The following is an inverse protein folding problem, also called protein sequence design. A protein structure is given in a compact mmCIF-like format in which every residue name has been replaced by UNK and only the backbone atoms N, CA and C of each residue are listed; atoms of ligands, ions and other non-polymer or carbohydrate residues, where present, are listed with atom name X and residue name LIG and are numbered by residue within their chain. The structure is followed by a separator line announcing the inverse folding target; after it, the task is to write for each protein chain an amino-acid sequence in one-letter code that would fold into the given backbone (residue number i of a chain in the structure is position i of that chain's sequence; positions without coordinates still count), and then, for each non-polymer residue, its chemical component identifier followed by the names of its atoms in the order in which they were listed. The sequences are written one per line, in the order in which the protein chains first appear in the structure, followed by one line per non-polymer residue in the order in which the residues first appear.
data_IF_019527887993
#
_entry.id   IF_019527887993
#
_cell.length_a   1.000
_cell.length_b   1.000
_cell.length_c   1.000
_cell.angle_alpha   90.00
_cell.angle_beta   90.00
_cell.angle_gamma   90.00
#
_symmetry.space_group_name_H-M   'P 1'
#
loop_
_entity.id
_entity.type
_entity.pdbx_description
1 polymer ?
#
# COMPACT_ATOMS: atom_id res chain seq x y z
N UNK A 1 -5.31 -9.55 9.58
CA UNK A 1 -4.71 -10.24 8.23
C UNK A 1 -5.01 -11.93 8.12
N UNK A 2 -4.84 -12.79 9.65
CA UNK A 2 -5.36 -14.38 9.18
C UNK A 2 -6.58 -14.54 8.65
N UNK A 3 -7.77 -13.03 8.89
CA UNK A 3 -9.05 -13.27 8.96
C UNK A 3 -9.53 -13.19 7.24
N UNK A 4 -8.50 -12.12 6.60
CA UNK A 4 -8.64 -12.08 5.23
C UNK A 4 -7.77 -13.38 4.13
N UNK A 5 -6.89 -13.32 4.77
CA UNK A 5 -6.08 -14.86 3.68
C UNK A 5 -7.00 -16.31 3.96
N UNK A 6 -7.04 -16.18 4.98
CA UNK A 6 -8.51 -17.60 5.33
C UNK A 6 -9.87 -17.09 4.20
N UNK A 7 -10.17 -16.24 3.88
CA UNK A 7 -11.53 -15.83 3.49
C UNK A 7 -11.12 -15.84 1.83
N UNK A 8 -9.69 -15.79 1.05
CA UNK A 8 -9.77 -15.91 0.33
C UNK A 8 -8.79 -17.40 -0.21
N UNK A 9 -8.09 -17.99 1.02
CA UNK A 9 -8.05 -19.04 0.90
C UNK A 9 -10.03 -20.53 0.44
N UNK A 10 -9.92 -20.62 -0.62
CA UNK A 10 -10.74 -21.15 -0.91
C UNK A 10 -12.38 -20.86 -1.64
N UNK A 11 -12.45 -19.84 -1.50
CA UNK A 11 -13.80 -19.35 -2.80
C UNK A 11 -13.24 -18.68 -3.93
N UNK A 12 -14.21 -19.61 -4.63
CA UNK A 12 -13.61 -17.88 -5.99
C UNK A 12 -12.66 -17.99 -7.07
N UNK A 13 -12.59 -16.83 -7.58
CA UNK A 13 -11.68 -16.22 -8.31
C UNK A 13 -10.25 -15.59 -7.67
N UNK A 14 -10.20 -15.80 -6.61
CA UNK A 14 -9.46 -15.28 -5.64
C UNK A 14 -9.76 -13.32 -5.02
N UNK A 15 -11.24 -13.07 -5.42
CA UNK A 15 -11.44 -11.59 -4.74
C UNK A 15 -12.11 -11.86 -3.52
N UNK A 16 -11.79 -10.73 -2.96
CA UNK A 16 -12.78 -10.57 -1.72
C UNK A 16 -14.13 -9.94 -2.02
N UNK A 17 -15.39 -11.45 -2.20
CA UNK A 17 -16.57 -10.73 -2.16
C UNK A 17 -17.39 -9.61 -1.09
N UNK A 18 -18.43 -9.58 -1.54
CA UNK A 18 -18.76 -8.35 -0.53
C UNK A 18 -19.06 -8.70 0.86
N UNK A 19 -20.06 -9.76 0.86
CA UNK A 19 -20.14 -10.41 2.09
C UNK A 19 -18.80 -10.80 2.96
N UNK A 20 -17.41 -11.03 1.97
CA UNK A 20 -16.57 -11.19 2.97
C UNK A 20 -16.00 -9.83 3.43
N UNK A 21 -16.29 -8.94 2.43
CA UNK A 21 -15.80 -7.47 2.94
C UNK A 21 -16.32 -6.64 4.73
N UNK A 22 -18.03 -7.51 4.24
CA UNK A 22 -18.72 -7.03 5.43
C UNK A 22 -18.16 -7.57 6.70
N UNK A 23 -17.86 -9.02 6.70
CA UNK A 23 -17.08 -9.79 7.71
C UNK A 23 -15.73 -9.03 8.27
N UNK A 24 -14.73 -9.22 7.13
CA UNK A 24 -13.47 -8.71 7.31
C UNK A 24 -13.68 -7.08 8.76
N UNK A 25 -14.85 -6.19 7.61
CA UNK A 25 -15.11 -4.78 8.93
C UNK A 25 -15.38 -5.27 10.23
N UNK A 26 -16.66 -6.14 10.46
CA UNK A 26 -17.24 -6.66 11.29
C UNK A 26 -16.06 -7.20 12.68
N UNK A 27 -15.34 -8.19 11.86
CA UNK A 27 -14.35 -8.63 13.06
C UNK A 27 -13.38 -7.93 13.32
N UNK A 28 -13.01 -6.58 12.56
CA UNK A 28 -11.72 -5.68 12.78
C UNK A 28 -12.48 -4.37 13.85
N UNK A 29 -13.68 -4.79 14.30
CA UNK A 29 -14.17 -3.61 15.55
C UNK A 29 -14.40 -4.98 16.32
N UNK A 30 -12.92 -5.01 17.35
CA UNK A 30 -13.18 -5.43 18.83
C UNK A 30 -13.60 -4.45 20.18
N UNK A 31 -14.35 -5.03 20.78
CA UNK A 31 -15.23 -4.01 21.38
C UNK A 31 -16.13 -3.11 21.22
N UNK A 32 -16.46 -3.16 19.48
CA UNK A 32 -17.42 -2.10 19.31
C UNK A 32 -16.61 -0.58 18.87
N UNK A 33 -15.61 -0.39 19.04
CA UNK A 33 -14.73 0.43 18.50
C UNK A 33 -14.26 0.50 17.30
N UNK A 34 -13.70 1.13 16.25
CA UNK A 34 -12.62 0.84 15.31
C UNK A 34 -11.28 1.73 16.01
N UNK A 35 -10.32 1.34 16.02
CA UNK A 35 -9.07 1.88 16.93
C UNK A 35 -7.94 2.08 15.70
N UNK A 36 -6.86 2.48 16.04
CA UNK A 36 -6.01 2.73 15.06
C UNK A 36 -5.39 1.32 14.31
N UNK A 37 -4.71 -0.22 15.34
CA UNK A 37 -4.20 -0.96 14.58
C UNK A 37 -5.48 -2.10 13.30
N UNK A 38 -6.89 -1.82 13.87
CA UNK A 38 -8.16 -2.05 12.94
C UNK A 38 -8.04 -1.70 11.79
N UNK A 39 -8.02 0.47 11.60
CA UNK A 39 -7.88 0.97 10.83
C UNK A 39 -7.03 0.66 9.75
N UNK A 40 -5.29 0.50 10.38
CA UNK A 40 -4.39 -0.10 9.52
C UNK A 40 -4.51 -1.65 8.90
N UNK A 41 -5.04 -2.36 9.71
CA UNK A 41 -5.32 -3.53 9.03
C UNK A 41 -6.33 -3.16 7.49
N UNK A 42 -7.19 -2.68 7.84
CA UNK A 42 -8.66 -2.40 6.74
C UNK A 42 -8.06 -2.05 5.72
N UNK A 43 -6.91 -0.54 5.72
CA UNK A 43 -5.91 0.19 4.95
C UNK A 43 -5.52 -0.65 3.88
N UNK A 44 -4.25 -1.34 4.86
CA UNK A 44 -3.89 -3.16 4.54
C UNK A 44 -4.43 -4.03 3.49
N UNK A 45 -5.48 -4.39 4.03
CA UNK A 45 -6.01 -5.39 2.95
C UNK A 45 -6.91 -4.49 1.59
N UNK A 46 -7.57 -3.24 2.35
CA UNK A 46 -8.33 -2.32 0.94
C UNK A 46 -6.82 -2.18 -0.70
N UNK A 47 -5.35 -2.25 0.21
CA UNK A 47 -4.52 -2.24 -0.92
C UNK A 47 -4.16 -3.36 -1.95
N UNK A 48 -4.05 -4.17 -0.77
CA UNK A 48 -2.90 -5.79 -1.03
C UNK A 48 -4.00 -6.12 -2.06
N UNK A 49 -5.43 -6.35 -1.43
CA UNK A 49 -6.53 -7.70 -1.81
C UNK A 49 -7.25 -7.12 -3.20
N UNK A 50 -7.58 -8.24 -4.12
CA UNK A 50 -8.72 -7.80 -4.46
C UNK A 50 -10.04 -7.61 -4.15
N UNK A 51 -10.74 -6.87 -4.52
CA UNK A 51 -12.10 -6.68 -4.45
C UNK A 51 -13.15 -7.39 -5.78
N UNK A 52 -14.28 -8.14 -5.36
CA UNK A 52 -15.08 -7.78 -6.96
C UNK A 52 -15.83 -6.20 -7.02
N UNK A 53 -15.81 -6.12 -7.83
CA UNK A 53 -16.89 -4.87 -7.91
C UNK A 53 -17.63 -4.07 -7.14
N UNK A 54 -18.73 -4.75 -6.82
CA UNK A 54 -19.28 -4.61 -5.44
C UNK A 54 -18.85 -4.94 -4.25
N UNK A 55 -18.29 -5.22 -3.87
CA UNK A 55 -17.41 -5.49 -2.60
C UNK A 55 -16.29 -3.92 -2.90
N UNK A 56 -16.19 -3.59 -3.45
CA UNK A 56 -15.30 -2.61 -3.74
C UNK A 56 -15.92 -1.08 -3.89
N UNK A 57 -17.23 -1.14 -4.42
CA UNK A 57 -17.90 -0.33 -4.19
C UNK A 57 -18.44 0.26 -2.77
N UNK A 58 -19.03 -1.00 -2.26
CA UNK A 58 -19.30 -1.24 -0.53
C UNK A 58 -18.03 -0.87 0.08
N UNK A 59 -16.77 -0.74 0.22
CA UNK A 59 -16.05 -0.86 0.93
C UNK A 59 -15.59 0.89 0.70
N UNK A 60 -15.36 1.24 -0.39
CA UNK A 60 -15.48 2.52 -0.81
C UNK A 60 -16.47 3.63 -0.03
N UNK A 61 -17.79 2.83 0.12
CA UNK A 61 -18.98 3.86 0.59
C UNK A 61 -18.58 4.10 2.11
N UNK A 62 -18.08 2.67 2.71
CA UNK A 62 -17.89 2.46 4.15
C UNK A 62 -16.62 2.77 4.81
N UNK A 63 -16.04 3.29 4.25
CA UNK A 63 -14.45 3.41 4.79
C UNK A 63 -14.62 4.90 5.53
N UNK A 64 -15.29 5.93 4.76
CA UNK A 64 -15.09 6.78 5.08
C UNK A 64 -16.23 7.39 6.28
N UNK A 65 -16.94 6.23 6.76
CA UNK A 65 -17.92 6.11 7.45
C UNK A 65 -16.76 5.46 9.18
N UNK A 66 -15.95 4.42 8.62
CA UNK A 66 -14.92 3.93 9.36
C UNK A 66 -14.15 4.98 9.87
N UNK A 67 -13.57 5.99 9.00
CA UNK A 67 -12.55 6.82 9.74
C UNK A 67 -12.99 7.41 10.43
N UNK A 68 -14.38 7.90 9.85
CA UNK A 68 -15.13 8.69 10.59
C UNK A 68 -15.18 8.85 12.10
N UNK A 69 -15.25 7.06 12.72
CA UNK A 69 -15.77 7.08 13.85
C UNK A 69 -14.41 6.34 14.76
N UNK A 70 -13.50 6.65 13.75
CA UNK A 70 -12.02 6.52 14.60
C UNK A 70 -11.88 7.19 15.44
N UNK A 71 -11.16 7.33 17.01
CA UNK A 71 -10.66 8.54 17.42
C UNK A 71 -9.73 9.67 16.25
N UNK A 72 -9.63 10.81 16.65
CA UNK A 72 -9.38 11.55 15.63
C UNK A 72 -7.72 11.63 15.92
N UNK A 73 -7.17 11.59 17.05
CA UNK A 73 -5.89 11.26 17.83
C UNK A 73 -5.16 10.05 16.80
N UNK A 74 -5.76 8.62 17.32
CA UNK A 74 -5.57 7.33 16.38
C UNK A 74 -5.71 7.07 14.93
N UNK A 75 -6.60 8.43 14.06
CA UNK A 75 -6.90 8.06 13.01
C UNK A 75 -5.74 8.86 12.53
N UNK A 76 -5.24 10.27 13.10
CA UNK A 76 -4.17 10.84 12.36
C UNK A 76 -2.47 10.10 12.84
N UNK A 77 -2.62 9.02 13.63
CA UNK A 77 -1.36 7.96 13.79
C UNK A 77 -1.67 7.13 12.92
N UNK A 78 -2.65 6.57 12.36
CA UNK A 78 -2.71 5.62 11.71
C UNK A 78 -2.17 5.93 10.25
N UNK A 79 -2.80 6.71 9.63
CA UNK A 79 -2.28 7.83 8.22
C UNK A 79 -1.04 8.07 8.12
N UNK A 80 -0.26 8.50 9.51
CA UNK A 80 1.34 8.51 9.53
C UNK A 80 2.05 7.11 9.97
N UNK A 81 1.54 5.68 10.12
CA UNK A 81 1.91 4.67 10.09
C UNK A 81 1.51 4.30 8.62
N UNK A 82 1.24 4.32 8.19
CA UNK A 82 0.81 3.69 6.41
C UNK A 82 1.22 4.51 5.28
N UNK A 83 0.89 5.88 5.27
CA UNK A 83 1.46 7.07 4.54
C UNK A 83 2.20 7.96 5.08
N UNK A 84 3.36 8.69 4.16
CA UNK A 84 4.24 9.28 4.42
C UNK A 84 3.86 10.97 3.53
N UNK A 85 3.27 11.98 4.01
CA UNK A 85 2.82 12.93 3.10
C UNK A 85 4.51 13.96 2.81
N UNK A 86 4.37 14.10 1.83
CA UNK A 86 5.88 15.54 1.59
C UNK A 86 4.86 16.08 0.62
N UNK A 87 4.71 17.38 0.93
CA UNK A 87 4.41 18.68 0.37
C UNK A 87 3.17 18.31 -0.04
N UNK A 88 2.05 17.37 0.70
CA UNK A 88 0.82 17.38 0.25
C UNK A 88 0.50 16.00 -0.41
N UNK A 89 1.73 15.41 -1.58
CA UNK A 89 1.15 14.62 -1.92
C UNK A 89 1.66 13.07 -0.72
N UNK A 90 0.84 12.01 -1.13
CA UNK A 90 1.04 10.88 -0.49
C UNK A 90 1.62 10.12 -1.30
N UNK A 91 2.81 9.33 0.11
CA UNK A 91 3.53 8.76 -0.41
C UNK A 91 3.47 6.95 0.06
N UNK A 92 3.84 5.59 -0.01
CA UNK A 92 4.20 4.35 0.33
C UNK A 92 4.91 4.86 1.52
N UNK A 93 4.81 4.66 2.63
CA UNK A 93 5.54 4.77 3.67
C UNK A 93 6.62 3.84 3.63
N UNK A 94 6.33 2.66 3.80
CA UNK A 94 7.17 1.47 3.76
C UNK A 94 8.38 1.07 2.34
N UNK A 95 7.95 1.93 1.48
CA UNK A 95 9.09 2.27 0.53
C UNK A 95 10.02 3.19 0.89
N UNK A 96 9.47 4.52 1.07
CA UNK A 96 10.26 5.20 1.66
C UNK A 96 11.46 5.28 2.50
N UNK A 97 10.97 4.14 4.15
CA UNK A 97 11.70 3.67 4.62
C UNK A 97 12.64 2.79 4.30
N UNK A 98 12.17 1.95 3.08
CA UNK A 98 13.03 1.27 2.66
C UNK A 98 14.50 1.42 2.07
N UNK A 99 13.85 2.54 1.25
CA UNK A 99 15.28 3.49 0.65
C UNK A 99 16.08 4.21 1.29
N UNK A 100 15.60 4.80 2.50
CA UNK A 100 16.22 5.44 3.50
C UNK A 100 17.14 4.10 4.45
N UNK A 101 16.91 3.09 4.72
CA UNK A 101 17.45 1.95 5.27
C UNK A 101 18.66 1.13 4.48
N UNK A 102 18.60 1.12 3.07
CA UNK A 102 19.86 0.83 2.16
C UNK A 102 20.77 1.98 1.76
N UNK A 103 20.56 3.38 2.15
CA UNK A 103 21.66 4.15 2.34
C UNK A 103 22.30 4.67 3.80
N UNK A 104 21.36 4.33 4.59
CA UNK A 104 21.52 4.22 6.32
C UNK A 104 22.44 3.25 6.78
N UNK A 105 23.91 3.80 6.53
CA UNK A 105 25.03 2.85 7.05
C UNK A 105 25.56 1.57 5.93
N UNK A 106 25.74 1.76 4.83
CA UNK A 106 25.98 0.58 4.19
C UNK A 106 26.60 1.90 2.69
N UNK A 107 28.13 0.99 2.53
CA UNK A 107 28.54 1.36 1.46
C UNK A 107 28.92 3.28 1.94
N UNK A 108 28.17 3.86 0.32
CA UNK A 108 28.59 5.07 -0.23
C UNK A 108 27.68 6.00 -0.12
N UNK A 109 26.68 5.77 0.65
CA UNK A 109 25.23 6.07 0.80
C UNK A 109 24.35 6.45 -0.36
N UNK A 110 24.42 5.28 -1.64
CA UNK A 110 23.71 5.35 -2.70
C UNK A 110 23.39 3.88 -2.51
N UNK A 111 21.91 3.50 -3.58
CA UNK A 111 21.36 2.54 -3.93
C UNK A 111 21.92 2.21 -4.74
N UNK A 112 22.10 1.02 -4.63
CA UNK A 112 22.90 -0.52 -5.40
C UNK A 112 21.57 -0.74 -6.22
N UNK A 113 21.94 -1.52 -7.33
CA UNK A 113 21.49 -2.35 -8.35
C UNK A 113 19.99 -3.47 -7.35
N UNK A 114 20.59 -3.82 -7.08
CA UNK A 114 20.48 -5.12 -5.76
C UNK A 114 19.62 -4.89 -4.72
N UNK A 115 19.77 -3.31 -4.56
CA UNK A 115 18.80 -2.55 -4.01
C UNK A 115 17.52 -1.83 -4.23
N UNK A 116 17.70 -1.65 -5.75
CA UNK A 116 16.85 -1.30 -6.53
C UNK A 116 15.48 -2.17 -6.91
N UNK A 117 16.40 -3.32 -6.86
CA UNK A 117 15.34 -4.30 -7.21
C UNK A 117 14.62 -4.68 -6.28
N UNK A 118 15.41 -5.02 -5.05
CA UNK A 118 14.30 -4.98 -3.89
C UNK A 118 13.43 -4.17 -3.63
N UNK A 119 13.54 -2.42 -3.56
CA UNK A 119 12.29 -1.70 -3.32
C UNK A 119 11.33 -1.40 -4.39
N UNK A 120 11.72 -2.44 -5.80
CA UNK A 120 10.85 -2.59 -6.90
C UNK A 120 9.80 -3.71 -6.39
N UNK A 121 10.55 -5.13 -6.06
CA UNK A 121 9.58 -6.11 -5.71
C UNK A 121 9.03 -5.79 -4.24
N UNK A 122 9.44 -5.33 -3.61
CA UNK A 122 8.50 -4.34 -2.31
C UNK A 122 7.33 -3.86 -2.84
N UNK A 123 7.18 -3.05 -3.88
CA UNK A 123 6.24 -2.34 -4.48
C UNK A 123 5.13 -3.15 -5.11
N UNK A 124 5.55 -4.44 -5.12
CA UNK A 124 4.95 -5.88 -5.83
C UNK A 124 3.48 -6.63 -4.77
N UNK A 125 3.49 -5.69 -3.29
CA UNK A 125 3.33 -6.44 -1.90
C UNK A 125 1.40 -6.46 -2.64
N UNK A 126 0.88 -7.78 -2.50
CA UNK A 126 -0.53 -8.21 -2.93
C UNK A 126 -0.56 -8.57 -4.64
N UNK A 127 0.68 -8.40 -5.43
CA UNK A 127 0.67 -8.76 -6.82
C UNK A 127 0.92 -7.92 -7.53
N UNK A 128 0.66 -6.36 -7.37
CA UNK A 128 0.29 -5.24 -8.24
C UNK A 128 0.97 -4.08 -7.70
N UNK A 129 0.79 -3.02 -8.41
CA UNK A 129 1.81 -1.64 -8.51
C UNK A 129 0.39 -0.57 -8.50
N UNK A 130 0.18 0.01 -7.27
CA UNK A 130 -0.90 0.61 -7.25
C UNK A 130 -0.26 2.55 -7.48
N UNK A 131 -0.82 3.67 -7.81
CA UNK A 131 -0.85 4.59 -7.94
C UNK A 131 -0.40 5.47 -7.24
N UNK A 132 -0.17 4.80 -5.83
CA UNK A 132 0.40 5.30 -4.39
C UNK A 132 2.12 5.28 -5.13
N UNK A 133 2.14 3.65 -4.91
CA UNK A 133 3.82 2.99 -5.37
C UNK A 133 4.11 3.06 -6.14
N UNK A 134 3.71 3.74 -7.28
CA UNK A 134 4.80 4.23 -8.90
C UNK A 134 5.02 5.80 -8.20
N UNK A 135 4.37 6.65 -7.58
CA UNK A 135 4.12 7.98 -7.67
C UNK A 135 5.77 8.54 -6.40
N UNK A 136 5.72 6.76 -5.37
CA UNK A 136 6.78 6.73 -4.36
C UNK A 136 8.07 6.28 -5.08
N UNK A 137 7.89 5.18 -6.38
CA UNK A 137 9.24 4.78 -6.57
C UNK A 137 9.31 5.88 -7.61
N UNK A 138 9.16 7.15 -8.04
CA UNK A 138 9.02 8.07 -8.82
C UNK A 138 10.23 8.86 -8.15
N UNK A 139 9.71 9.56 -6.74
CA UNK A 139 9.78 10.05 -5.84
C UNK A 139 11.47 9.72 -5.29
N UNK A 140 11.57 8.42 -5.18
CA UNK A 140 12.80 7.64 -4.69
C UNK A 140 13.82 8.02 -5.98
N UNK A 141 13.23 7.70 -7.15
CA UNK A 141 14.40 8.13 -8.96
C UNK A 141 14.85 9.23 -8.67
N UNK A 142 13.81 10.17 -8.11
CA UNK A 142 14.27 11.90 -8.08
C UNK A 142 15.66 12.08 -7.03
N UNK A 143 15.38 11.64 -5.76
CA UNK A 143 15.14 12.11 -4.74
C UNK A 143 16.68 11.53 -4.03
N UNK A 144 16.81 10.08 -4.78
CA UNK A 144 17.53 9.19 -4.10
C UNK A 144 18.96 9.52 -4.60
N UNK A 145 19.71 9.37 -4.24
CA UNK A 145 21.49 8.74 -5.26
C UNK A 145 21.77 7.32 -5.17
N UNK A 146 21.48 7.17 -6.61
CA UNK A 146 21.57 5.53 -7.25
C UNK A 146 23.38 5.49 -7.59
N UNK A 147 23.71 4.05 -7.59
CA UNK A 147 25.17 3.59 -8.36
C UNK A 147 24.59 3.87 -9.70
N UNK A 148 25.53 4.31 -10.62
CA UNK A 148 25.05 4.22 -12.31
C UNK A 148 24.47 3.14 -12.72
N UNK A 149 25.06 2.20 -12.09
CA UNK A 149 24.30 0.69 -12.80
C UNK A 149 23.08 0.96 -12.32
N UNK A 150 22.44 1.07 -10.98
CA UNK A 150 21.56 1.29 -10.23
C UNK A 150 20.36 2.11 -10.99
N UNK A 151 20.97 3.83 -11.54
CA UNK A 151 20.28 4.28 -11.98
C UNK A 151 19.86 3.88 -13.47
N UNK A 152 20.72 3.32 -14.22
CA UNK A 152 20.45 2.52 -15.48
C UNK A 152 18.71 1.50 -15.83
N UNK A 153 18.97 0.35 -14.57
CA UNK A 153 18.65 -0.27 -14.43
C UNK A 153 17.04 0.39 -13.98
N UNK A 154 16.80 0.50 -12.95
CA UNK A 154 15.85 1.42 -12.61
C UNK A 154 14.97 2.49 -13.78
N UNK A 155 15.70 3.16 -14.57
CA UNK A 155 14.67 4.05 -15.76
C UNK A 155 14.68 3.49 -16.68
N UNK A 156 15.39 2.21 -17.09
CA UNK A 156 14.40 1.01 -17.97
C UNK A 156 13.66 0.24 -17.73
N UNK A 157 13.45 -0.18 -15.55
CA UNK A 157 12.24 -0.37 -15.45
C UNK A 157 11.04 0.38 -15.48
N UNK A 158 11.07 1.35 -14.76
CA UNK A 158 10.03 2.50 -14.72
C UNK A 158 8.91 2.69 -15.83
N UNK A 159 9.34 2.59 -17.46
CA UNK A 159 8.20 2.33 -18.34
C UNK A 159 7.60 1.20 -17.74
N UNK A 160 8.23 -0.24 -17.41
CA UNK A 160 7.65 -1.29 -17.84
C UNK A 160 6.49 -1.04 -16.37
N UNK A 161 7.00 -0.91 -15.37
CA UNK A 161 5.82 -0.48 -14.42
C UNK A 161 4.88 0.78 -13.97
N UNK A 162 4.98 1.62 -14.63
CA UNK A 162 4.12 2.40 -15.36
C UNK A 162 3.09 1.49 -15.95
N UNK A 163 3.34 0.77 -16.99
CA UNK A 163 2.11 -0.19 -18.03
C UNK A 163 1.49 -1.00 -17.30
N UNK A 164 2.65 -1.17 -15.96
CA UNK A 164 1.48 -2.63 -14.52
C UNK A 164 1.06 -2.12 -13.70
N UNK A 165 1.09 -0.88 -13.60
CA UNK A 165 0.11 0.18 -13.00
C UNK A 165 -1.08 -0.56 -12.64
N UNK A 166 -1.94 -0.55 -11.97
CA UNK A 166 -3.67 -1.18 -11.40
C UNK A 166 -4.17 0.07 -11.26
N UNK A 167 -5.16 0.94 -11.77
CA UNK A 167 -5.27 2.29 -10.82
C UNK A 167 -6.02 1.81 -9.64
N UNK A 168 -5.86 2.63 -8.63
CA UNK A 168 -6.88 2.12 -7.48
C UNK A 168 -8.30 1.94 -7.66
N UNK A 169 -8.64 0.67 -6.84
CA UNK A 169 -9.72 -0.13 -7.53
C UNK A 169 -10.50 0.64 -6.73
N UNK A 170 -10.67 1.84 -5.72
CA UNK A 170 -11.78 2.16 -5.08
C UNK A 170 -12.21 3.70 -5.87
N UNK A 171 -11.44 3.80 -7.05
CA UNK A 171 -11.29 5.38 -7.25
C UNK A 171 -12.87 5.87 -8.45
N UNK A 172 -12.98 4.79 -8.81
CA UNK A 172 -14.31 4.74 -9.24
C UNK A 172 -16.03 4.11 -9.37
N UNK A 173 -15.55 4.34 -7.65
CA UNK A 173 -16.98 3.92 -6.78
C UNK A 173 -17.39 5.17 -6.85
#
# INVERSE_FOLDING_TARGET
LEAADERISGQGDGRISEKDAEEIVELSKDGGRITETELITLQYISENYHFTPKAAAWFAGKLPDIERAVDPEQFEQAKKSYYKTIQGVRYDRALLEAADERISGQGDGRISEKDAEEIVELSKDGGRITETELITLQYISENYHFTPKAAAWFAGKLPDIERAVDPEQFEQA
#
